data_IF_113438578127
#
_entry.id   IF_113438578127
#
_cell.length_a   1.000
_cell.length_b   1.000
_cell.length_c   1.000
_cell.angle_alpha   90.00
_cell.angle_beta   90.00
_cell.angle_gamma   90.00
#
_symmetry.space_group_name_H-M   'P 1'
#
loop_
_entity.id
_entity.type
_entity.pdbx_description
1 polymer ?
#
# COMPACT_ATOMS: atom_id res chain seq x y z
N UNK A 1 -7.52 14.63 -20.49
CA UNK A 1 -6.92 13.19 -21.04
C UNK A 1 -5.58 13.28 -20.86
N UNK A 2 -4.80 14.15 -20.30
CA UNK A 2 -3.35 14.08 -19.77
C UNK A 2 -3.25 13.83 -18.66
N UNK A 3 -3.73 13.15 -17.86
CA UNK A 3 -3.93 12.80 -16.73
C UNK A 3 -3.88 11.46 -16.43
N UNK A 4 -5.13 10.62 -17.06
CA UNK A 4 -4.87 9.16 -16.95
C UNK A 4 -3.56 8.82 -17.93
N UNK A 5 -3.31 9.31 -19.01
CA UNK A 5 -1.86 8.58 -19.26
C UNK A 5 -0.63 8.74 -18.08
N UNK A 6 -0.72 9.75 -17.83
CA UNK A 6 0.49 10.18 -16.94
C UNK A 6 0.23 9.16 -15.49
N UNK A 7 -0.94 8.67 -14.94
CA UNK A 7 -0.86 8.24 -13.81
C UNK A 7 -0.21 6.64 -14.27
N UNK A 8 -1.16 6.27 -15.39
CA UNK A 8 -0.93 5.06 -15.94
C UNK A 8 0.70 4.62 -16.21
N UNK A 9 1.52 5.49 -17.00
CA UNK A 9 2.84 5.26 -16.77
C UNK A 9 3.55 5.22 -15.45
N UNK A 10 2.88 6.23 -14.51
CA UNK A 10 3.71 6.52 -13.14
C UNK A 10 3.52 5.13 -12.43
N UNK A 11 2.09 4.81 -12.47
CA UNK A 11 1.50 3.72 -11.77
C UNK A 11 2.52 2.19 -12.28
N UNK A 12 2.29 2.41 -13.79
CA UNK A 12 3.42 0.88 -14.26
C UNK A 12 4.72 0.91 -13.78
N UNK A 13 5.67 1.98 -13.76
CA UNK A 13 6.68 2.23 -13.41
C UNK A 13 7.11 2.01 -12.06
N UNK A 14 6.10 2.79 -11.06
CA UNK A 14 6.48 2.71 -9.25
C UNK A 14 6.30 0.77 -9.06
N UNK A 15 7.25 0.35 -8.12
CA UNK A 15 7.34 -1.02 -7.44
C UNK A 15 6.61 -0.74 -6.48
N UNK A 16 6.42 0.23 -5.56
CA UNK A 16 5.74 0.13 -4.54
C UNK A 16 4.87 1.44 -4.44
N UNK A 17 3.85 1.81 -3.45
CA UNK A 17 2.90 2.78 -3.43
C UNK A 17 2.15 2.45 -1.63
N UNK A 18 1.98 3.65 -1.65
CA UNK A 18 0.93 3.62 -0.50
C UNK A 18 -0.24 4.05 -0.48
N UNK A 19 -1.25 3.10 -0.14
CA UNK A 19 -2.94 3.13 -0.11
C UNK A 19 -3.61 3.57 1.21
N UNK A 20 -4.12 4.92 0.93
CA UNK A 20 -4.61 5.43 2.32
C UNK A 20 -6.09 5.37 1.79
N UNK A 21 -7.08 4.94 3.00
CA UNK A 21 -8.40 5.35 2.91
C UNK A 21 -9.02 6.32 4.63
N UNK A 22 -10.28 6.81 4.07
CA UNK A 22 -10.42 7.30 5.76
C UNK A 22 -11.47 6.29 6.34
N UNK A 23 -11.44 6.49 7.45
CA UNK A 23 -12.22 5.49 8.33
C UNK A 23 -12.87 6.45 9.18
N UNK A 24 -14.42 5.91 9.58
CA UNK A 24 -15.71 6.98 9.67
C UNK A 24 -15.21 6.58 11.75
N UNK A 25 -15.19 8.22 11.74
CA UNK A 25 -14.34 8.01 13.08
C UNK A 25 -13.28 8.16 13.84
N UNK A 26 -12.27 7.44 13.18
CA UNK A 26 -10.81 6.96 12.93
C UNK A 26 -10.13 7.53 12.79
N UNK A 27 -8.57 7.02 12.68
CA UNK A 27 -7.31 8.25 12.16
C UNK A 27 -8.14 6.46 10.82
N UNK A 28 -6.99 7.50 9.86
CA UNK A 28 -7.01 6.96 8.27
C UNK A 28 -6.35 5.55 8.14
N UNK A 29 -6.90 4.77 7.33
CA UNK A 29 -6.14 3.62 7.66
C UNK A 29 -5.07 3.71 6.16
N UNK A 30 -4.42 3.07 6.53
CA UNK A 30 -3.07 3.26 5.31
C UNK A 30 -2.46 1.33 5.06
N UNK A 31 -1.96 1.18 4.02
CA UNK A 31 -1.04 0.00 3.26
C UNK A 31 0.15 0.53 2.51
N UNK A 32 1.10 0.01 2.71
CA UNK A 32 2.33 0.11 1.70
C UNK A 32 1.49 -1.50 0.37
N UNK A 33 1.58 -1.00 -0.68
CA UNK A 33 0.48 -1.86 -1.65
C UNK A 33 1.70 -2.19 -3.04
N UNK A 34 1.70 -3.03 -4.00
CA UNK A 34 2.09 -3.17 -5.22
C UNK A 34 1.25 -2.44 -6.01
N UNK A 35 1.54 -1.18 -6.69
CA UNK A 35 0.65 -0.52 -7.08
C UNK A 35 0.26 -1.61 -8.72
N UNK A 36 -0.73 -1.81 -9.22
CA UNK A 36 -0.92 -2.40 -10.24
C UNK A 36 -1.61 -1.63 -11.06
N UNK A 37 -2.17 -1.83 -12.56
CA UNK A 37 -3.04 -1.32 -13.65
C UNK A 37 -4.30 -2.06 -14.35
N UNK A 38 -5.27 -2.23 -13.79
CA UNK A 38 -6.30 -2.68 -14.53
C UNK A 38 -7.38 -2.39 -15.09
N UNK A 39 -7.25 -2.59 -16.55
CA UNK A 39 -8.20 -2.04 -17.40
C UNK A 39 -7.45 -0.32 -17.81
N UNK A 40 -8.34 0.32 -17.09
CA UNK A 40 -8.53 1.94 -17.12
C UNK A 40 -7.57 2.73 -15.99
N UNK A 41 -7.92 1.97 -15.32
CA UNK A 41 -7.63 2.13 -13.20
C UNK A 41 -6.30 1.42 -13.06
N UNK A 42 -5.57 2.35 -11.86
CA UNK A 42 -5.23 1.73 -10.85
C UNK A 42 -5.15 0.92 -10.02
N UNK A 43 -4.90 -0.34 -9.39
CA UNK A 43 -5.52 -1.43 -8.63
C UNK A 43 -4.54 -1.80 -8.10
N UNK A 44 -4.66 -2.56 -6.96
CA UNK A 44 -4.20 -2.91 -5.43
C UNK A 44 -4.85 -4.69 -5.53
N UNK A 45 -3.80 -5.59 -5.42
CA UNK A 45 -4.32 -6.86 -5.48
C UNK A 45 -3.92 -7.43 -4.04
N UNK A 46 -4.92 -7.57 -2.94
CA UNK A 46 -4.19 -7.87 -1.49
C UNK A 46 -4.67 -9.20 -1.22
N UNK A 47 -3.87 -10.15 -0.88
CA UNK A 47 -4.42 -11.67 -0.26
C UNK A 47 -5.51 -11.71 0.74
N UNK A 48 -6.14 -12.79 0.58
CA UNK A 48 -7.34 -12.58 1.41
C UNK A 48 -7.24 -12.37 3.01
N UNK A 49 -6.05 -13.04 3.39
CA UNK A 49 -5.82 -12.94 4.63
C UNK A 49 -5.73 -11.00 5.30
N UNK A 50 -6.11 -10.32 4.00
CA UNK A 50 -6.13 -8.39 4.61
C UNK A 50 -7.37 -8.70 4.13
N UNK A 51 -8.26 -9.57 4.24
CA UNK A 51 -9.87 -8.66 3.83
C UNK A 51 -10.70 -8.27 4.93
N UNK A 52 -10.28 -8.16 5.61
CA UNK A 52 -10.60 -6.82 6.92
C UNK A 52 -10.26 -4.96 6.04
N UNK A 53 -9.01 -5.28 6.05
CA UNK A 53 -8.23 -3.85 5.29
C UNK A 53 -8.82 -3.79 4.10
N UNK A 54 -9.29 -4.72 3.25
CA UNK A 54 -10.22 -3.87 1.60
C UNK A 54 -11.33 -3.70 2.06
N UNK A 55 -12.12 -4.79 2.83
CA UNK A 55 -13.23 -3.99 3.24
C UNK A 55 -13.10 -2.58 3.67
N UNK A 56 -12.58 -2.43 4.54
CA UNK A 56 -12.17 -1.24 5.43
C UNK A 56 -12.09 -0.08 4.20
N UNK A 57 -10.67 -0.30 3.36
CA UNK A 57 -10.47 0.61 2.04
C UNK A 57 -11.70 1.19 1.31
N UNK A 58 -12.66 -0.25 1.16
CA UNK A 58 -13.89 -0.06 -0.28
C UNK A 58 -14.90 1.12 0.60
N UNK A 59 -15.13 0.63 1.71
CA UNK A 59 -16.16 1.43 2.93
C UNK A 59 -15.95 2.57 3.12
N UNK A 60 -14.49 3.04 3.00
CA UNK A 60 -13.97 4.59 3.62
C UNK A 60 -14.54 5.86 2.67
N UNK A 61 -15.26 5.64 1.61
CA UNK A 61 -15.69 6.52 0.62
C UNK A 61 -14.55 7.56 -0.03
N UNK A 62 -13.29 7.43 0.70
CA UNK A 62 -12.24 8.57 -0.26
C UNK A 62 -10.91 7.79 0.43
N UNK A 63 -10.59 7.82 -0.74
CA UNK A 63 -9.11 7.18 -0.62
C UNK A 63 -7.91 7.61 -1.27
N UNK A 64 -6.67 7.61 -1.15
CA UNK A 64 -5.49 7.56 -2.11
C UNK A 64 -4.47 6.70 -2.16
N UNK A 65 -3.96 6.91 -3.68
CA UNK A 65 -3.11 6.26 -4.20
C UNK A 65 -1.64 6.99 -3.70
N UNK A 66 -0.80 6.89 -3.30
CA UNK A 66 0.73 7.85 -3.53
C UNK A 66 1.56 6.97 -3.95
N UNK A 67 2.29 7.28 -5.04
CA UNK A 67 3.29 7.15 -5.51
C UNK A 67 4.38 8.07 -5.46
N UNK A 68 5.34 7.21 -4.47
CA UNK A 68 6.24 8.24 -3.47
C UNK A 68 7.93 8.37 -4.13
N UNK A 69 7.96 6.81 -4.08
CA UNK A 69 9.09 5.97 -3.92
C UNK A 69 9.58 5.95 -5.40
N UNK A 70 11.04 6.52 -5.81
CA UNK A 70 11.48 6.66 -7.22
C UNK A 70 12.38 5.46 -6.98
N UNK A 71 12.67 4.84 -6.35
CA UNK A 71 14.12 3.51 -6.05
C UNK A 71 13.92 3.00 -7.22
N UNK A 72 12.59 1.92 -7.72
CA UNK A 72 12.42 1.29 -8.10
C UNK A 72 11.64 1.65 -9.40
N UNK A 73 11.65 2.73 -10.03
CA UNK A 73 10.74 3.62 -10.57
C UNK A 73 11.25 3.63 -12.34
N UNK A 74 12.56 3.83 -12.09
CA UNK A 74 13.71 4.13 -13.34
C UNK A 74 13.61 5.77 -13.59
N UNK A 75 14.53 6.30 -14.37
CA UNK A 75 14.95 7.86 -14.47
C UNK A 75 14.00 8.27 -14.81
N UNK A 76 13.67 9.97 -14.15
CA UNK A 76 12.45 10.47 -15.62
C UNK A 76 11.11 10.63 -14.45
N UNK A 77 10.72 9.47 -13.64
CA UNK A 77 9.70 9.08 -13.37
C UNK A 77 9.21 10.37 -12.06
N UNK A 78 8.28 10.63 -12.07
CA UNK A 78 7.65 11.42 -11.01
C UNK A 78 6.58 11.03 -10.03
N UNK A 79 6.33 11.30 -9.20
CA UNK A 79 5.57 10.83 -7.65
C UNK A 79 4.37 12.04 -8.39
N UNK A 80 3.41 10.91 -7.60
CA UNK A 80 2.17 11.16 -8.30
C UNK A 80 1.37 10.76 -6.82
N UNK A 81 0.01 11.55 -6.38
CA UNK A 81 -0.81 11.36 -5.65
C UNK A 81 -1.87 10.90 -6.33
N UNK A 82 -3.14 9.93 -6.81
CA UNK A 82 -4.48 10.00 -7.18
C UNK A 82 -5.32 9.63 -5.95
N UNK A 83 -6.75 11.05 -6.07
CA UNK A 83 -7.56 10.36 -5.06
C UNK A 83 -8.74 10.46 -5.72
N UNK A 84 -9.52 9.47 -5.34
CA UNK A 84 -10.54 8.91 -5.80
C UNK A 84 -11.20 8.20 -4.80
N UNK A 85 -12.29 7.20 -5.11
CA UNK A 85 -13.28 6.25 -4.40
C UNK A 85 -12.40 5.07 -4.77
N UNK A 86 -12.38 4.07 -3.93
CA UNK A 86 -11.99 2.43 -4.17
C UNK A 86 -13.87 1.54 -4.24
N UNK A 87 -13.53 0.58 -5.55
CA UNK A 87 -14.37 -0.54 -5.43
C UNK A 87 -13.97 -1.86 -5.40
N UNK A 88 -14.08 -2.62 -4.25
CA UNK A 88 -14.00 -4.01 -4.00
C UNK A 88 -14.10 -4.73 -5.32
N UNK A 89 -13.68 -5.72 -5.94
CA UNK A 89 -13.46 -7.08 -6.21
C UNK A 89 -12.89 -8.26 -5.68
N UNK A 90 -14.04 -9.09 -4.94
CA UNK A 90 -13.91 -10.33 -4.51
C UNK A 90 -13.42 -11.31 -5.64
N UNK A 91 -12.26 -11.52 -5.77
CA UNK A 91 -11.04 -12.34 -6.85
C UNK A 91 -11.15 -13.76 -6.04
N UNK A 92 -12.69 -14.52 -5.93
CA UNK A 92 -12.45 -16.07 -4.87
C UNK A 92 -11.96 -17.26 -5.99
N UNK A 93 -11.65 -17.10 -7.15
CA UNK A 93 -11.13 -17.99 -7.65
C UNK A 93 -9.99 -17.68 -8.70
N UNK A 94 -9.38 -16.36 -8.15
CA UNK A 94 -8.32 -15.88 -8.32
C UNK A 94 -7.71 -15.40 -10.58
N UNK A 95 -8.86 -15.86 -11.19
CA UNK A 95 -8.95 -15.55 -12.12
C UNK A 95 -8.34 -14.31 -13.08
N UNK A 96 -9.24 -13.43 -12.17
CA UNK A 96 -8.75 -11.69 -12.59
C UNK A 96 -7.62 -11.58 -11.84
N UNK A 97 -7.13 -12.03 -11.01
CA UNK A 97 -5.43 -11.50 -10.87
C UNK A 97 -4.41 -12.38 -11.74
N UNK A 98 -4.87 -14.18 -11.81
CA UNK A 98 -3.94 -14.78 -12.96
C UNK A 98 -3.87 -14.01 -14.28
N UNK A 99 -4.84 -13.64 -14.64
CA UNK A 99 -5.21 -13.45 -16.12
C UNK A 99 -4.45 -11.89 -16.50
N UNK A 100 -4.95 -11.10 -15.64
CA UNK A 100 -4.50 -9.54 -16.23
C UNK A 100 -3.67 -8.92 -14.98
N UNK A 101 -2.97 -9.23 -13.57
CA UNK A 101 -2.70 -8.88 -12.57
C UNK A 101 -1.29 -9.74 -12.55
N UNK A 102 -1.25 -10.86 -12.98
CA UNK A 102 -0.33 -11.72 -12.14
C UNK A 102 1.22 -11.44 -12.29
N UNK A 103 1.08 -10.83 -13.80
CA UNK A 103 2.59 -10.79 -14.47
C UNK A 103 2.88 -9.38 -13.87
N UNK A 104 2.38 -8.52 -13.42
CA UNK A 104 2.68 -7.27 -13.30
C UNK A 104 3.34 -7.30 -12.04
N UNK A 105 2.63 -7.59 -11.32
CA UNK A 105 2.95 -8.11 -9.62
C UNK A 105 4.57 -8.92 -9.59
N UNK A 106 4.51 -10.05 -10.35
CA UNK A 106 5.85 -10.69 -10.55
C UNK A 106 6.66 -10.28 -11.32
N UNK A 107 6.76 -8.87 -11.62
CA UNK A 107 8.13 -8.56 -12.40
C UNK A 107 8.28 -7.07 -11.29
N UNK A 108 7.30 -6.48 -10.52
CA UNK A 108 7.57 -5.56 -9.16
C UNK A 108 7.94 -6.34 -7.90
N UNK A 109 7.26 -7.33 -7.59
CA UNK A 109 7.72 -7.63 -6.00
C UNK A 109 7.86 -8.94 -6.35
N UNK A 110 9.63 -9.79 -6.75
CA UNK A 110 10.42 -10.60 -6.88
C UNK A 110 9.56 -11.54 -5.94
N UNK A 111 9.40 -11.50 -4.44
CA UNK A 111 8.63 -12.34 -3.46
C UNK A 111 7.16 -13.39 -4.24
N UNK A 112 6.70 -12.45 -4.56
CA UNK A 112 5.74 -13.40 -5.46
C UNK A 112 6.06 -14.31 -6.38
N UNK A 113 6.95 -14.19 -7.10
CA UNK A 113 7.42 -15.52 -8.32
C UNK A 113 8.02 -17.26 -6.89
N UNK A 114 8.36 -16.88 -6.10
CA UNK A 114 7.98 -18.20 -5.22
C UNK A 114 6.86 -19.38 -5.15
N UNK A 115 5.85 -18.26 -5.53
CA UNK A 115 4.53 -18.71 -5.33
C UNK A 115 3.87 -19.18 -6.47
N UNK A 116 3.95 -18.19 -7.51
CA UNK A 116 2.93 -18.50 -8.48
C UNK A 116 3.86 -18.03 -9.83
N UNK A 117 4.92 -18.00 -9.81
CA UNK A 117 6.16 -18.22 -11.45
C UNK A 117 5.96 -19.33 -12.46
N UNK A 118 5.58 -20.52 -12.20
CA UNK A 118 4.95 -21.82 -12.95
C UNK A 118 3.56 -21.94 -12.33
N UNK A 119 3.10 -22.93 -13.78
CA UNK A 119 1.98 -23.73 -13.51
C UNK A 119 2.22 -24.54 -11.97
N UNK A 120 3.01 -25.49 -11.73
CA UNK A 120 3.34 -26.14 -11.10
C UNK A 120 3.08 -25.15 -9.33
N UNK A 121 3.79 -23.96 -9.17
CA UNK A 121 3.93 -23.17 -8.02
C UNK A 121 2.69 -22.71 -8.13
N UNK A 122 1.66 -22.46 -8.69
CA UNK A 122 0.40 -21.84 -8.96
C UNK A 122 -0.85 -23.10 -7.85
N UNK A 123 -0.54 -24.45 -8.88
CA UNK A 123 -0.79 -24.98 -8.20
C UNK A 123 -1.17 -25.77 -6.86
N UNK A 124 0.31 -25.67 -6.31
CA UNK A 124 0.52 -25.80 -4.86
C UNK A 124 0.35 -24.97 -4.28
N UNK A 125 0.31 -23.20 -4.47
CA UNK A 125 -0.15 -22.54 -4.16
C UNK A 125 -1.63 -21.97 -4.30
N UNK A 126 -2.32 -22.65 -4.43
CA UNK A 126 -3.68 -21.91 -5.15
C UNK A 126 -4.73 -21.39 -4.37
N UNK A 127 -4.17 -21.25 -2.86
CA UNK A 127 -4.80 -20.12 -2.31
C UNK A 127 -3.69 -18.73 -1.78
N UNK A 128 -3.00 -18.36 -2.69
CA UNK A 128 -2.54 -17.18 -3.34
C UNK A 128 -3.20 -16.46 -4.79
N UNK A 129 -3.49 -17.12 -5.30
CA UNK A 129 -4.33 -16.73 -6.45
C UNK A 129 -5.60 -15.97 -6.54
N UNK A 130 -6.47 -16.21 -5.35
CA UNK A 130 -8.01 -15.23 -5.11
C UNK A 130 -7.49 -13.89 -4.20
N UNK A 131 -7.61 -13.18 -4.77
CA UNK A 131 -7.48 -11.55 -4.08
C UNK A 131 -8.65 -11.22 -4.20
N UNK A 132 -8.18 -9.86 -3.38
CA UNK A 132 -8.99 -8.69 -3.26
C UNK A 132 -8.32 -7.33 -3.58
N UNK A 133 -9.22 -7.50 -4.76
CA UNK A 133 -8.73 -6.39 -5.89
C UNK A 133 -9.26 -5.32 -5.39
N UNK A 134 -8.54 -4.76 -4.96
CA UNK A 134 -9.07 -2.78 -5.17
C UNK A 134 -8.91 -1.86 -6.42
N UNK A 135 -10.11 -1.48 -6.92
CA UNK A 135 -9.82 -0.34 -7.91
C UNK A 135 -9.89 1.00 -7.57
N UNK A 136 -8.79 1.86 -7.81
CA UNK A 136 -9.11 3.22 -7.70
C UNK A 136 -9.95 3.78 -8.63
N UNK A 137 -10.53 4.45 -8.55
CA UNK A 137 -11.87 5.44 -9.53
C UNK A 137 -11.32 7.12 -9.40
N UNK A 138 -10.50 7.18 -9.58
CA UNK A 138 -9.75 8.37 -9.56
C UNK A 138 -10.58 9.71 -10.10
N UNK A 139 -10.65 10.57 -9.10
CA UNK A 139 -11.39 11.87 -9.12
C UNK A 139 -10.49 13.06 -9.40
N UNK A 140 -9.31 12.49 -8.86
CA UNK A 140 -7.96 13.83 -8.55
C UNK A 140 -6.54 13.58 -8.88
N UNK A 141 -6.04 13.91 -9.65
CA UNK A 141 -4.59 13.51 -9.77
C UNK A 141 -3.55 14.75 -9.74
N UNK A 142 -2.26 14.81 -8.87
CA UNK A 142 -1.68 15.91 -8.71
C UNK A 142 -0.68 15.63 -8.30
N UNK A 143 0.60 16.20 -8.62
CA UNK A 143 1.88 15.81 -8.50
C UNK A 143 1.96 16.06 -6.65
N UNK A 144 2.91 14.71 -6.55
CA UNK A 144 3.58 14.20 -5.25
C UNK A 144 4.55 14.65 -4.94
N UNK A 145 4.63 14.65 -3.81
CA UNK A 145 6.02 14.84 -3.24
C UNK A 145 6.97 13.17 -3.48
N UNK A 146 8.43 13.48 -3.36
CA UNK A 146 9.15 12.39 -3.84
C UNK A 146 9.78 11.89 -2.28
N UNK A 147 9.97 10.76 -2.04
CA UNK A 147 10.52 10.29 -0.76
C UNK A 147 12.58 9.49 -1.04
N UNK A 148 12.97 10.16 -0.33
CA UNK A 148 14.57 10.27 -0.49
C UNK A 148 15.50 9.26 0.01
N UNK A 149 14.20 9.21 1.63
CA UNK A 149 15.16 8.10 2.49
C UNK A 149 13.94 7.72 3.85
N UNK A 150 14.84 7.12 4.80
CA UNK A 150 13.84 6.60 5.66
C UNK A 150 13.39 7.71 6.73
N UNK A 151 13.65 9.32 6.43
CA UNK A 151 12.83 10.04 7.18
C UNK A 151 11.94 10.67 6.44
N UNK A 152 11.55 10.24 5.09
CA UNK A 152 10.31 10.44 4.18
C UNK A 152 9.41 9.52 4.58
N UNK A 153 7.88 10.38 4.70
CA UNK A 153 6.51 9.54 4.83
C UNK A 153 5.77 10.03 4.07
N UNK A 154 4.59 8.94 4.13
CA UNK A 154 3.11 9.44 3.77
C UNK A 154 2.11 10.31 5.14
N UNK A 155 2.15 10.86 5.04
CA UNK A 155 1.34 11.74 5.94
C UNK A 155 -0.54 11.74 5.31
N UNK A 156 -0.90 11.13 5.80
CA UNK A 156 -3.09 11.45 5.64
C UNK A 156 -3.26 11.90 7.24
N UNK A 157 -4.36 12.85 6.63
CA UNK A 157 -4.83 13.71 7.74
C UNK A 157 -6.26 13.64 7.08
N UNK A 158 -7.31 13.00 8.10
CA UNK A 158 -8.66 13.32 7.63
C UNK A 158 -9.37 14.35 8.93
N UNK A 159 -9.41 15.83 8.15
CA UNK A 159 -9.77 16.95 7.87
C UNK A 159 -10.76 17.80 7.18
N UNK A 160 -12.25 17.18 7.24
CA UNK A 160 -13.29 17.10 5.92
C UNK A 160 -13.13 16.72 5.05
N UNK A 161 -11.99 16.01 4.88
CA UNK A 161 -11.46 15.19 3.09
C UNK A 161 -10.00 14.49 4.12
N UNK A 162 -10.00 13.47 2.92
CA UNK A 162 -8.28 13.37 2.86
C UNK A 162 -7.61 13.96 2.58
N UNK A 163 -6.75 14.47 3.58
CA UNK A 163 -5.70 15.45 2.84
C UNK A 163 -3.97 14.83 3.44
N UNK A 164 -3.71 14.28 1.95
CA UNK A 164 -2.42 13.76 1.55
C UNK A 164 -1.28 14.23 1.38
N UNK A 165 0.10 13.97 2.22
CA UNK A 165 1.08 14.54 1.68
C UNK A 165 2.68 13.63 2.04
N UNK A 166 3.46 13.83 1.03
CA UNK A 166 4.78 13.48 1.69
C UNK A 166 5.22 14.16 2.36
N UNK A 167 5.67 13.47 3.65
CA UNK A 167 6.57 15.09 4.29
C UNK A 167 7.38 14.29 4.65
N UNK A 168 8.51 14.94 5.62
CA UNK A 168 10.00 14.61 6.30
C UNK A 168 9.71 14.49 7.94
N UNK A 169 9.80 12.97 8.71
CA UNK A 169 10.08 13.47 10.71
C UNK A 169 11.36 13.44 10.26
N UNK A 170 11.90 14.36 11.73
CA UNK A 170 12.76 14.69 12.55
C UNK A 170 13.21 13.62 13.06
N UNK A 171 12.47 13.13 14.05
CA UNK A 171 12.40 12.18 15.28
C UNK A 171 11.84 11.48 15.14
N UNK A 172 11.85 9.83 14.96
CA UNK A 172 10.84 9.25 14.83
C UNK A 172 10.66 8.60 16.40
N UNK A 173 10.96 8.94 17.26
CA UNK A 173 10.89 8.40 18.16
C UNK A 173 10.39 9.85 19.41
N UNK A 174 10.30 10.89 18.71
CA UNK A 174 9.79 11.99 19.45
C UNK A 174 8.04 11.97 20.10
N UNK A 175 7.90 12.68 21.11
CA UNK A 175 6.12 12.92 21.29
C UNK A 175 6.14 13.98 21.84
N UNK A 176 5.55 15.19 20.90
CA UNK A 176 4.89 14.72 19.57
C UNK A 176 5.96 14.60 18.48
N UNK A 177 5.33 14.07 17.65
CA UNK A 177 6.41 13.88 16.60
C UNK A 177 6.46 14.91 15.65
N UNK A 178 7.50 15.55 15.32
CA UNK A 178 7.35 16.77 14.45
C UNK A 178 7.36 16.63 12.44
N UNK A 179 6.71 16.47 12.08
CA UNK A 179 6.77 16.53 10.47
C UNK A 179 6.54 17.69 9.93
N UNK A 180 7.31 17.92 8.77
CA UNK A 180 7.71 19.25 7.92
C UNK A 180 7.05 19.03 6.37
N UNK A 181 6.32 19.59 5.83
CA UNK A 181 5.73 19.71 4.88
C UNK A 181 3.85 19.01 4.73
N UNK A 182 3.50 19.06 7.00
CA UNK A 182 2.46 18.74 6.64
C UNK A 182 1.33 19.51 5.75
N UNK A 183 0.30 19.09 5.57
CA UNK A 183 -1.31 19.88 5.06
C UNK A 183 -1.04 21.54 5.70
N UNK A 184 -1.38 22.35 5.01
CA UNK A 184 -1.15 23.75 5.97
C UNK A 184 -2.80 23.98 6.80
N UNK A 185 -2.79 23.81 7.96
CA UNK A 185 -4.09 24.18 8.74
C UNK A 185 -4.82 22.82 9.01
N UNK A 186 -4.34 21.72 8.22
CA UNK A 186 -4.85 20.39 8.79
C UNK A 186 -5.01 19.67 9.82
N UNK A 187 -6.15 19.71 10.78
CA UNK A 187 -6.28 19.35 12.12
C UNK A 187 -7.28 18.27 11.64
N UNK A 188 -6.73 16.76 12.93
CA UNK A 188 -7.52 15.41 12.93
C UNK A 188 -6.95 14.40 12.79
N UNK A 189 -7.35 13.41 12.97
CA UNK A 189 -6.95 11.58 13.10
C UNK A 189 -6.41 12.03 11.92
N UNK A 190 -4.71 11.04 12.31
CA UNK A 190 -4.03 11.19 11.01
C UNK A 190 -3.39 9.73 11.51
N UNK A 191 -3.00 9.58 10.33
CA UNK A 191 -1.90 8.40 9.62
C UNK A 191 -0.32 8.72 9.09
N UNK A 192 0.46 8.61 9.73
CA UNK A 192 1.88 8.51 9.07
C UNK A 192 2.10 7.20 8.47
N UNK A 193 3.05 6.90 7.39
CA UNK A 193 3.12 5.73 6.80
C UNK A 193 4.71 5.83 6.20
N UNK A 194 5.25 5.29 6.78
CA UNK A 194 6.70 4.80 6.13
C UNK A 194 6.92 3.47 5.44
N UNK A 195 7.88 3.24 4.25
CA UNK A 195 8.43 2.23 3.87
C UNK A 195 10.05 1.91 3.72
N UNK A 196 10.24 0.80 3.35
CA UNK A 196 11.52 0.35 3.33
C UNK A 196 11.95 -0.31 2.56
N UNK A 197 12.66 -0.18 1.12
CA UNK A 197 12.73 -1.71 0.45
C UNK A 197 14.21 -1.50 -0.11
N UNK A 198 14.76 -3.30 -0.43
CA UNK A 198 15.85 -3.35 -0.78
C UNK A 198 15.83 -3.29 -2.55
N UNK A 199 16.96 -2.11 -2.60
CA UNK A 199 17.31 -1.77 -4.29
C UNK A 199 18.60 -2.80 -4.63
N UNK A 200 18.08 -2.98 -5.53
CA UNK A 200 17.19 -3.20 -6.81
C UNK A 200 16.10 -4.25 -6.63
N UNK A 201 16.15 -5.25 -5.81
CA UNK A 201 15.46 -6.70 -6.17
C UNK A 201 14.45 -6.37 -5.29
N UNK A 202 13.82 -5.81 -4.41
CA UNK A 202 12.87 -5.81 -3.44
C UNK A 202 12.46 -6.86 -2.69
N UNK A 203 12.91 -7.49 -2.56
CA UNK A 203 13.01 -8.75 -1.86
C UNK A 203 12.77 -8.62 -0.89
N UNK A 204 13.23 -7.37 0.24
CA UNK A 204 12.90 -7.01 1.35
C UNK A 204 12.12 -5.75 1.56
N UNK A 205 10.89 -5.76 1.92
CA UNK A 205 9.88 -4.88 2.34
C UNK A 205 9.69 -4.87 3.67
N UNK A 206 10.01 -3.37 4.13
CA UNK A 206 9.59 -3.26 5.54
C UNK A 206 8.04 -2.05 5.24
N UNK A 207 7.35 -1.61 6.35
CA UNK A 207 6.38 -1.01 5.85
C UNK A 207 5.85 -0.81 7.89
N UNK A 208 5.65 0.35 7.79
CA UNK A 208 5.41 1.04 9.09
C UNK A 208 4.26 1.87 9.19
N UNK A 209 3.39 1.62 10.04
CA UNK A 209 2.21 2.67 9.86
C UNK A 209 1.95 3.33 11.36
N UNK A 210 2.08 4.42 11.49
CA UNK A 210 2.25 4.89 13.08
C UNK A 210 0.58 5.92 13.18
N UNK A 211 -0.64 6.10 13.98
CA UNK A 211 -2.01 6.59 13.68
C UNK A 211 -1.40 7.86 15.04
N UNK A 212 -2.21 8.48 14.72
CA UNK A 212 -1.91 9.64 16.23
C UNK A 212 -3.28 10.94 15.51
N UNK A 213 -3.13 12.20 16.16
CA UNK A 213 -3.65 13.30 16.26
C UNK A 213 -2.82 14.45 15.46
N UNK A 214 -2.95 14.92 14.30
CA UNK A 214 -2.44 15.97 13.90
C UNK A 214 -2.73 17.23 14.35
N UNK A 215 -2.00 18.32 14.59
CA UNK A 215 -2.58 19.81 14.33
C UNK A 215 -1.50 20.52 14.20
N UNK A 216 -1.02 21.42 13.34
CA UNK A 216 0.19 22.35 12.71
C UNK A 216 1.45 21.89 12.71
N UNK A 217 1.01 20.41 11.76
CA UNK A 217 2.87 19.62 11.44
C UNK A 217 3.23 18.99 12.75
N UNK A 218 2.43 18.75 13.95
CA UNK A 218 2.73 17.93 14.95
C UNK A 218 1.78 16.91 15.06
N UNK A 219 2.23 15.52 15.21
CA UNK A 219 1.26 14.23 15.66
C UNK A 219 1.30 13.93 17.05
N UNK A 220 0.48 14.02 18.12
CA UNK A 220 0.16 13.60 19.24
C UNK A 220 -0.51 12.33 19.48
N UNK A 221 -0.56 11.66 20.51
CA UNK A 221 -0.95 10.42 20.68
C UNK A 221 -0.25 8.96 20.12
N UNK A 222 0.80 9.47 19.24
CA UNK A 222 1.24 8.41 18.39
C UNK A 222 1.89 7.11 19.11
N UNK A 223 1.60 6.02 18.30
CA UNK A 223 1.51 4.73 19.00
C UNK A 223 3.35 4.41 18.12
N UNK A 224 4.49 4.20 18.91
CA UNK A 224 5.37 4.25 18.09
C UNK A 224 5.33 2.69 16.87
N UNK A 225 5.93 3.04 16.31
CA UNK A 225 6.12 1.82 14.80
C UNK A 225 7.52 1.01 15.44
N UNK A 226 6.92 0.03 15.48
CA UNK A 226 7.62 -1.50 16.36
C UNK A 226 9.26 -1.63 15.04
N UNK A 227 8.83 -1.16 13.84
CA UNK A 227 10.24 -1.58 13.17
C UNK A 227 9.98 -0.16 11.80
N UNK A 228 11.28 0.58 11.95
CA UNK A 228 11.49 1.44 11.15
C UNK A 228 12.39 1.09 10.03
N UNK A 229 13.71 0.12 10.16
CA UNK A 229 14.95 0.05 9.52
C UNK A 229 14.11 -1.49 8.89
N UNK A 230 14.75 -1.41 7.39
CA UNK A 230 14.30 -2.27 6.50
C UNK A 230 15.14 -3.63 7.30
N UNK A 231 14.15 -4.74 7.43
CA UNK A 231 14.15 -5.84 8.17
C UNK A 231 15.63 -7.21 7.16
N UNK A 232 16.43 -7.37 8.91
CA UNK A 232 17.52 -8.22 7.50
C UNK A 232 17.01 -9.12 7.43
N UNK A 233 17.80 -10.05 6.20
CA UNK A 233 16.58 -11.38 5.49
C UNK A 233 16.46 -12.50 6.68
N UNK A 234 15.27 -12.54 6.07
CA UNK A 234 14.68 -13.60 7.41
C UNK A 234 15.71 -15.24 7.53
N UNK A 235 15.79 -15.34 8.23
CA UNK A 235 16.44 -16.87 8.47
C UNK A 235 15.45 -17.72 7.90
N UNK A 236 15.38 -19.37 7.22
CA UNK A 236 14.37 -20.23 6.16
C UNK A 236 13.19 -20.66 7.54
N UNK A 237 13.58 -20.29 8.76
CA UNK A 237 12.19 -20.91 9.75
C UNK A 237 11.48 -19.66 9.80
N UNK A 238 11.99 -18.13 10.06
CA UNK A 238 11.39 -17.08 9.83
C UNK A 238 10.38 -17.06 8.77
N UNK A 239 10.66 -17.30 7.35
CA UNK A 239 10.23 -17.23 6.01
C UNK A 239 8.91 -18.68 6.01
N UNK A 240 9.56 -19.49 6.36
CA UNK A 240 8.02 -20.67 6.34
C UNK A 240 7.01 -20.32 7.14
N UNK A 241 7.42 -19.93 8.59
CA UNK A 241 6.56 -19.28 9.09
C UNK A 241 5.41 -18.44 8.64
N UNK A 242 6.24 -17.20 8.11
CA UNK A 242 5.63 -16.19 7.75
C UNK A 242 4.51 -16.76 6.25
N UNK A 243 4.92 -17.25 5.67
CA UNK A 243 4.34 -18.20 4.30
C UNK A 243 3.24 -19.10 5.02
N UNK A 244 3.15 -19.61 5.75
CA UNK A 244 2.12 -20.85 6.66
C UNK A 244 1.22 -19.59 7.32
N UNK A 245 1.49 -18.90 8.04
CA UNK A 245 0.94 -17.78 8.35
C UNK A 245 -0.26 -16.98 7.53
N UNK A 246 0.50 -16.57 6.36
CA UNK A 246 -0.48 -16.37 5.19
C UNK A 246 -1.12 -17.29 4.85
N UNK A 247 -0.49 -18.32 4.50
CA UNK A 247 -1.27 -19.10 3.65
C UNK A 247 -3.01 -19.68 4.89
N UNK A 248 -2.69 -19.50 6.01
CA UNK A 248 -3.66 -19.54 7.03
C UNK A 248 -4.39 -18.72 6.72
N UNK A 249 -4.16 -17.47 6.54
CA UNK A 249 -5.04 -16.42 6.79
C UNK A 249 -6.04 -16.39 5.60
N UNK A 250 -4.87 -16.45 4.33
CA UNK A 250 -5.87 -16.73 3.15
C UNK A 250 -6.89 -18.29 3.15
N UNK A 251 -6.53 -18.72 3.74
CA UNK A 251 -7.62 -19.89 3.70
C UNK A 251 -8.73 -20.16 4.60
N UNK A 252 -8.51 -19.67 5.35
CA UNK A 252 -9.70 -19.06 6.33
C UNK A 252 -10.77 -18.16 6.09
N UNK A 253 -9.81 -16.89 5.19
CA UNK A 253 -10.94 -15.85 4.59
C UNK A 253 -11.36 -16.49 3.71
N UNK A 254 -11.36 -16.90 2.94
CA UNK A 254 -11.60 -17.78 1.89
C UNK A 254 -12.87 -18.64 2.17
N UNK A 255 -12.34 -19.40 3.00
CA UNK A 255 -14.03 -20.53 3.66
C UNK A 255 -14.67 -19.29 3.96
N UNK A 256 -14.50 -18.33 4.87
CA UNK A 256 -15.63 -17.76 5.25
C UNK A 256 -16.59 -17.37 4.47
N UNK A 257 -16.06 -16.32 3.44
CA UNK A 257 -16.20 -15.88 2.26
C UNK A 257 -17.20 -17.03 1.79
N UNK A 258 -17.29 -18.70 1.54
CA UNK A 258 -17.73 -19.77 0.84
C UNK A 258 -16.90 -19.92 0.03
N UNK A 259 -15.76 -19.55 -0.37
CA UNK A 259 -14.91 -19.98 -1.38
C UNK A 259 -14.18 -21.35 -1.23
N UNK A 260 -14.11 -22.36 -2.11
CA UNK A 260 -13.30 -23.17 -1.96
C UNK A 260 -12.38 -23.91 -2.26
#
# INVERSE_FOLDING_TARGET
>A
MTSTTALSTAVRAAGVAELLWRSDGRSPGALGVVPLWLGDRPAVALPWAQVEAAHAAAAGGEAALVLSDPRLAGPGWQPLVATGRLTLVEDGDGSLFTEQLLDQELRKHPPSRALADSPMLRREHWWYLPRLVLLLDPLDVVPGGRRDGPADAVLAVDDDGLHVRTVRVTDWDADPLEVTGAPPGARGPAVLVGQEISVPDAERWTVHVTSGHCADGRLTGVRPAERRALEPVPGLRVRVRRQRALERGCRQALRAAGHR
#
